data_IF_302390643079
#
_entry.id   IF_302390643079
#
_cell.length_a   1.000
_cell.length_b   1.000
_cell.length_c   1.000
_cell.angle_alpha   90.00
_cell.angle_beta   90.00
_cell.angle_gamma   90.00
#
_symmetry.space_group_name_H-M   'P 1'
#
loop_
_entity.id
_entity.type
_entity.pdbx_description
1 polymer ?
#
# COMPACT_ATOMS: atom_id res chain seq x y z
N UNK A 1 -5.66 -9.89 18.05
CA UNK A 1 -6.67 -8.31 17.85
C UNK A 1 -5.35 -7.89 16.24
N UNK A 2 -5.61 -8.19 15.43
CA UNK A 2 -4.94 -7.92 14.11
C UNK A 2 -5.09 -6.30 14.30
N UNK A 3 -4.55 -5.66 14.19
CA UNK A 3 -4.18 -4.26 13.91
C UNK A 3 -4.04 -4.17 12.72
N UNK A 4 -4.01 -2.78 11.90
CA UNK A 4 -3.58 -2.78 10.84
C UNK A 4 -2.25 -2.23 10.97
N UNK A 5 -1.42 -2.68 10.11
CA UNK A 5 0.59 -2.44 10.06
C UNK A 5 0.57 -1.62 8.95
N UNK A 6 1.38 -0.67 8.80
CA UNK A 6 1.71 0.18 7.62
C UNK A 6 3.67 -0.22 8.27
N UNK A 7 3.60 -0.49 6.84
CA UNK A 7 5.33 -0.30 6.56
C UNK A 7 6.32 -0.14 5.23
N UNK A 8 7.03 1.04 5.10
CA UNK A 8 7.03 1.80 3.77
C UNK A 8 8.40 0.69 3.66
N UNK A 9 8.48 -0.24 2.46
CA UNK A 9 9.36 -0.89 1.92
C UNK A 9 10.76 -0.39 1.49
N UNK A 10 10.95 0.33 1.22
CA UNK A 10 12.45 1.21 1.00
C UNK A 10 12.18 2.82 1.46
N UNK A 11 12.64 2.01 2.95
CA UNK A 11 12.88 3.55 3.44
C UNK A 11 13.97 4.21 3.12
N UNK A 12 14.76 4.25 1.90
CA UNK A 12 15.92 4.88 1.28
C UNK A 12 14.97 5.65 0.28
N UNK A 13 13.88 5.53 -0.04
CA UNK A 13 12.99 5.90 -0.99
C UNK A 13 12.73 7.36 -0.71
N UNK A 14 12.35 7.71 0.64
CA UNK A 14 12.11 8.67 1.08
C UNK A 14 12.87 10.04 0.74
N UNK A 15 13.95 9.47 1.17
CA UNK A 15 15.10 10.44 0.87
C UNK A 15 15.75 10.83 -1.00
N UNK A 16 15.59 9.33 -1.42
CA UNK A 16 15.35 9.67 -3.15
C UNK A 16 14.53 10.04 -3.83
N UNK A 17 13.18 10.03 -2.98
CA UNK A 17 11.87 10.74 -3.76
C UNK A 17 12.11 11.73 -3.33
N UNK A 18 12.10 12.57 -2.91
CA UNK A 18 12.79 13.56 -2.46
C UNK A 18 13.95 14.78 -3.26
N UNK A 19 15.22 13.72 -3.57
CA UNK A 19 16.09 13.99 -4.25
C UNK A 19 15.49 14.15 -6.34
N UNK A 20 14.78 12.88 -6.13
CA UNK A 20 14.05 12.99 -7.43
C UNK A 20 13.54 14.22 -7.94
N UNK A 21 12.27 14.55 -7.05
CA UNK A 21 12.00 15.95 -7.06
C UNK A 21 12.51 17.34 -6.99
N UNK A 22 13.67 16.87 -6.62
CA UNK A 22 14.61 18.66 -6.78
C UNK A 22 15.36 18.37 -7.43
N UNK A 23 15.70 16.95 -8.05
CA UNK A 23 16.63 16.75 -9.48
C UNK A 23 15.50 17.55 -10.83
N UNK A 24 14.35 16.95 -11.19
CA UNK A 24 13.33 16.66 -11.70
C UNK A 24 13.44 18.58 -11.95
N UNK A 25 13.17 18.86 -10.78
CA UNK A 25 12.86 20.67 -10.31
C UNK A 25 14.07 21.28 -11.25
N UNK A 26 15.58 21.30 -10.97
CA UNK A 26 16.39 21.26 -11.85
C UNK A 26 17.10 21.07 -13.18
N UNK A 27 16.27 20.32 -13.86
CA UNK A 27 16.41 19.49 -14.49
C UNK A 27 15.64 20.67 -15.79
N UNK A 28 14.71 21.20 -15.38
CA UNK A 28 13.30 21.54 -15.87
C UNK A 28 14.38 23.72 -15.76
N UNK A 29 14.54 23.86 -14.98
CA UNK A 29 15.92 25.26 -15.27
C UNK A 29 17.02 25.60 -16.00
N UNK A 30 17.59 24.06 -15.64
CA UNK A 30 19.03 24.04 -15.93
C UNK A 30 19.03 22.96 -17.30
N UNK A 31 18.47 22.51 -18.00
CA UNK A 31 18.50 21.40 -19.16
C UNK A 31 19.51 21.75 -19.79
N UNK A 32 19.39 23.22 -20.09
CA UNK A 32 20.15 23.67 -21.46
C UNK A 32 21.50 23.51 -21.13
N UNK A 33 22.04 23.56 -19.90
CA UNK A 33 23.38 22.84 -19.48
C UNK A 33 23.86 21.95 -19.74
N UNK A 34 23.06 20.48 -19.95
CA UNK A 34 23.41 19.13 -20.10
C UNK A 34 22.92 18.75 -21.64
N UNK A 35 24.95 18.67 -22.12
CA UNK A 35 24.85 18.33 -23.49
C UNK A 35 25.13 16.64 -23.48
N UNK A 36 25.59 16.25 -22.37
CA UNK A 36 25.77 14.58 -22.25
C UNK A 36 25.49 13.96 -21.08
N UNK A 37 25.50 12.89 -20.25
CA UNK A 37 25.50 12.17 -19.66
C UNK A 37 26.36 12.62 -18.31
N UNK A 38 27.41 13.13 -18.81
CA UNK A 38 28.45 13.27 -17.51
C UNK A 38 27.91 14.54 -16.72
N UNK A 39 27.12 15.71 -17.67
CA UNK A 39 26.76 16.83 -17.17
C UNK A 39 25.27 16.32 -16.84
N UNK A 40 24.60 16.12 -16.78
CA UNK A 40 23.56 15.16 -16.55
C UNK A 40 23.46 14.80 -14.59
N UNK A 41 24.56 13.51 -14.96
CA UNK A 41 24.83 13.08 -13.10
C UNK A 41 26.00 13.94 -12.12
N UNK A 42 26.25 14.88 -13.09
CA UNK A 42 27.12 16.04 -12.12
C UNK A 42 26.08 17.02 -11.60
N UNK A 43 24.95 17.26 -12.26
CA UNK A 43 23.83 18.36 -12.00
C UNK A 43 22.83 17.35 -10.73
N UNK A 44 22.66 16.12 -10.93
CA UNK A 44 22.30 15.55 -10.07
C UNK A 44 23.36 15.05 -8.98
N UNK A 45 24.33 14.69 -9.04
CA UNK A 45 25.17 14.96 -7.70
C UNK A 45 24.85 16.20 -6.62
N UNK A 46 24.80 17.09 -7.63
CA UNK A 46 24.69 18.57 -7.08
C UNK A 46 23.43 18.90 -6.71
N UNK A 47 22.47 18.31 -6.58
CA UNK A 47 21.18 18.73 -6.60
C UNK A 47 20.95 18.04 -5.01
N UNK A 48 21.87 17.68 -4.47
CA UNK A 48 21.72 17.05 -2.90
C UNK A 48 21.77 17.66 -1.43
N UNK A 49 21.82 19.18 -1.85
CA UNK A 49 22.23 20.23 -0.51
C UNK A 49 20.92 19.45 0.02
N UNK A 50 20.63 19.61 1.34
CA UNK A 50 19.79 20.12 2.49
C UNK A 50 19.32 21.78 2.07
N UNK A 51 20.21 22.76 1.79
CA UNK A 51 19.40 23.71 1.46
C UNK A 51 18.46 24.01 0.28
N UNK A 52 19.10 23.34 -0.93
CA UNK A 52 18.45 22.52 -2.57
C UNK A 52 16.83 21.85 -1.93
N UNK A 53 16.81 21.10 -1.35
CA UNK A 53 16.01 20.10 -1.27
C UNK A 53 14.55 21.24 -0.17
N UNK A 54 15.32 22.29 0.86
CA UNK A 54 14.33 22.86 1.47
C UNK A 54 13.72 23.93 0.41
N UNK A 55 14.89 24.39 -0.27
CA UNK A 55 13.93 25.51 -1.26
C UNK A 55 13.59 25.36 -2.27
N UNK A 56 13.43 23.93 -3.07
CA UNK A 56 12.43 22.94 -4.04
C UNK A 56 10.98 22.92 -3.47
N UNK A 57 11.08 22.38 -2.03
CA UNK A 57 9.90 22.33 -1.33
C UNK A 57 9.16 22.73 -1.47
N UNK A 58 9.10 23.76 -1.44
CA UNK A 58 8.50 25.61 -1.36
C UNK A 58 8.05 25.98 -2.51
N UNK A 59 8.21 25.28 -3.84
CA UNK A 59 8.09 25.41 -5.39
C UNK A 59 6.63 25.06 -5.57
N UNK A 60 5.98 25.95 -5.99
CA UNK A 60 4.38 25.57 -6.27
C UNK A 60 3.79 24.96 -7.15
N UNK A 61 5.22 23.55 -7.55
CA UNK A 61 4.73 23.17 -8.83
C UNK A 61 4.56 21.50 -8.68
N UNK A 62 3.05 21.45 -8.71
CA UNK A 62 2.48 19.96 -7.84
C UNK A 62 3.03 18.76 -9.09
N UNK A 63 3.61 19.05 -10.14
CA UNK A 63 4.14 18.13 -11.29
C UNK A 63 5.46 17.56 -11.16
N UNK A 64 6.60 18.36 -9.97
CA UNK A 64 7.26 17.84 -9.54
C UNK A 64 7.24 16.42 -8.21
N UNK A 65 6.36 16.61 -7.88
CA UNK A 65 5.70 15.63 -6.17
C UNK A 65 5.21 13.75 -7.41
N UNK A 66 4.73 14.25 -8.47
CA UNK A 66 4.58 12.95 -8.94
C UNK A 66 6.00 12.29 -9.51
N UNK A 67 7.53 13.01 -9.12
CA UNK A 67 8.55 11.99 -9.53
C UNK A 67 9.07 10.94 -8.25
N UNK A 68 8.08 11.59 -6.95
CA UNK A 68 8.49 10.68 -5.51
C UNK A 68 7.75 9.66 -5.96
N UNK A 69 8.23 8.42 -5.76
CA UNK A 69 7.20 7.18 -5.51
C UNK A 69 8.11 6.19 -4.34
N UNK A 70 6.30 6.13 -3.73
CA UNK A 70 6.92 5.31 -2.11
C UNK A 70 6.10 3.83 -2.43
N UNK A 71 6.67 2.99 -2.21
CA UNK A 71 6.06 1.56 -2.23
C UNK A 71 5.61 1.31 -0.49
N UNK A 72 4.71 0.98 -0.27
CA UNK A 72 3.89 0.63 1.24
C UNK A 72 3.49 -0.64 1.20
N UNK A 73 3.85 -1.44 1.90
CA UNK A 73 2.96 -2.78 2.76
C UNK A 73 2.08 -2.02 3.63
N UNK A 74 1.09 -2.80 3.50
CA UNK A 74 -0.19 -2.75 4.26
C UNK A 74 -1.06 -4.08 4.93
N UNK A 75 -0.54 -4.74 6.20
CA UNK A 75 -0.66 -6.27 6.64
C UNK A 75 -2.48 -5.56 7.64
N UNK A 76 -2.87 -6.71 7.59
CA UNK A 76 -4.03 -6.67 8.63
C UNK A 76 -5.62 -5.93 8.03
N UNK A 77 -5.41 -5.27 7.02
CA UNK A 77 -6.40 -4.76 6.12
C UNK A 77 -7.57 -5.85 5.51
N UNK A 78 -8.71 -5.63 5.93
CA UNK A 78 -10.48 -5.51 5.28
C UNK A 78 -9.80 -5.84 3.68
N UNK A 79 -10.83 -7.08 3.21
CA UNK A 79 -11.51 -7.01 1.67
C UNK A 79 -11.71 -5.51 1.59
N UNK A 80 -12.71 -4.74 2.35
CA UNK A 80 -13.68 -3.95 2.04
C UNK A 80 -12.50 -2.78 2.11
N UNK A 81 -11.54 -2.53 2.92
CA UNK A 81 -10.54 -1.53 2.57
C UNK A 81 -10.00 -1.68 1.70
N UNK A 82 -9.07 -2.95 0.97
CA UNK A 82 -9.02 -3.09 -0.09
C UNK A 82 -9.53 -2.46 -1.42
N UNK A 83 -10.88 -2.56 -1.61
CA UNK A 83 -11.78 -2.58 -2.03
C UNK A 83 -12.08 -1.02 -2.14
N UNK A 84 -11.98 0.15 -1.12
CA UNK A 84 -11.94 1.81 -1.68
C UNK A 84 -10.46 1.96 -1.70
N UNK A 85 -9.55 1.58 -1.07
CA UNK A 85 -8.25 2.36 -1.40
C UNK A 85 -8.17 1.56 -3.40
N UNK A 86 -8.62 0.89 -3.50
CA UNK A 86 -8.23 0.74 -5.20
C UNK A 86 -8.71 1.53 -5.96
N UNK A 87 -10.00 2.13 -5.88
CA UNK A 87 -10.50 3.10 -6.28
C UNK A 87 -9.32 4.34 -7.09
N UNK A 88 -8.62 4.51 -5.88
CA UNK A 88 -7.15 5.67 -6.33
C UNK A 88 -6.32 5.19 -7.61
N UNK A 89 -6.55 4.83 -8.71
CA UNK A 89 -6.04 4.02 -9.64
C UNK A 89 -5.38 4.70 -10.10
N UNK A 90 -5.18 6.31 -10.75
CA UNK A 90 -4.69 7.31 -11.30
C UNK A 90 -3.24 7.40 -11.10
N UNK A 91 -2.67 7.55 -9.25
CA UNK A 91 -1.81 7.46 -9.05
C UNK A 91 -1.05 6.62 -8.42
N UNK A 92 -1.59 5.42 -8.19
CA UNK A 92 -0.97 4.70 -6.93
C UNK A 92 -1.39 2.62 -7.67
N UNK A 93 -0.47 2.03 -7.68
CA UNK A 93 -0.07 0.74 -8.10
C UNK A 93 -0.78 -0.03 -7.03
N UNK A 94 -1.52 -0.96 -7.33
CA UNK A 94 -2.12 -2.06 -5.78
C UNK A 94 -1.86 -3.49 -6.19
N UNK A 95 -1.01 -4.10 -5.19
CA UNK A 95 -0.84 -5.72 -5.32
C UNK A 95 -1.64 -6.21 -3.61
N UNK A 96 -2.06 -6.85 -4.12
CA UNK A 96 -3.36 -7.37 -2.86
C UNK A 96 -2.72 -9.26 -2.63
N UNK A 97 -2.57 -9.94 -1.60
CA UNK A 97 -2.54 -11.10 -1.58
C UNK A 97 -4.13 -11.69 -2.42
N UNK A 98 -4.06 -12.60 -3.31
CA UNK A 98 -5.11 -13.24 -4.01
C UNK A 98 -5.60 -14.43 -3.54
N UNK A 99 -7.21 -14.47 -3.19
CA UNK A 99 -7.80 -15.89 -2.70
C UNK A 99 -7.65 -16.91 -3.73
N UNK A 100 -7.62 -16.35 -5.35
CA UNK A 100 -7.62 -17.54 -6.44
C UNK A 100 -5.96 -18.49 -6.09
N UNK A 101 -4.99 -17.62 -5.44
CA UNK A 101 -3.82 -18.28 -5.53
C UNK A 101 -3.46 -18.67 -4.12
N UNK A 102 -3.71 -17.98 -3.13
CA UNK A 102 -3.73 -18.56 -1.49
C UNK A 102 -5.09 -19.18 -1.33
N UNK A 103 -4.24 -20.08 -0.30
CA UNK A 103 -5.02 -21.11 0.58
C UNK A 103 -5.26 -20.53 2.28
N UNK A 104 -6.51 -20.33 2.35
CA UNK A 104 -6.59 -19.58 3.69
C UNK A 104 -7.40 -20.64 5.34
N UNK A 105 -7.12 -21.67 4.84
CA UNK A 105 -7.52 -22.92 5.36
C UNK A 105 -6.57 -23.31 6.83
N UNK A 106 -7.08 -23.13 7.94
CA UNK A 106 -6.54 -23.48 9.20
C UNK A 106 -6.22 -21.79 9.49
N UNK A 107 -6.42 -20.55 8.94
CA UNK A 107 -6.10 -19.22 8.90
C UNK A 107 -7.34 -18.64 9.37
N UNK A 108 -7.51 -18.95 10.39
CA UNK A 108 -8.97 -17.45 11.01
C UNK A 108 -8.70 -15.90 11.35
N UNK A 109 -7.77 -15.57 10.18
CA UNK A 109 -7.37 -14.13 10.46
C UNK A 109 -8.82 -13.43 10.04
N UNK A 110 -9.41 -12.43 10.69
CA UNK A 110 -10.30 -11.56 9.88
C UNK A 110 -9.73 -10.04 10.64
N UNK A 111 -10.58 -9.22 9.90
CA UNK A 111 -10.45 -7.48 10.31
C UNK A 111 -11.78 -7.52 11.07
N UNK A 112 -12.07 -6.96 12.46
CA UNK A 112 -12.99 -6.34 13.13
C UNK A 112 -12.69 -5.16 13.23
N UNK A 113 -14.20 -4.62 12.76
CA UNK A 113 -14.18 -3.28 12.63
C UNK A 113 -13.99 -2.54 13.94
N UNK A 114 -13.66 -1.26 14.02
CA UNK A 114 -13.62 -0.81 15.33
C UNK A 114 -14.64 -0.59 16.10
N UNK A 115 -16.05 -0.34 15.65
CA UNK A 115 -17.64 -0.12 16.21
C UNK A 115 -17.79 -1.70 17.06
N UNK A 116 -17.47 -2.48 16.43
CA UNK A 116 -17.29 -3.70 16.42
C UNK A 116 -16.84 -3.94 17.82
N UNK A 117 -15.21 -3.55 18.03
CA UNK A 117 -14.47 -3.77 18.68
C UNK A 117 -14.89 -3.16 20.27
N UNK A 118 -15.70 -1.92 19.71
CA UNK A 118 -16.30 -0.80 21.12
C UNK A 118 -17.69 -1.17 21.68
N UNK A 119 -18.33 -2.06 21.09
CA UNK A 119 -19.80 -2.52 21.26
C UNK A 119 -19.87 -3.44 22.88
N UNK A 120 -20.57 -3.61 23.16
CA UNK A 120 -21.06 -4.68 24.05
C UNK A 120 -20.46 -5.67 23.87
N UNK A 121 -20.23 -7.00 24.55
CA UNK A 121 -19.47 -8.65 24.87
C UNK A 121 -20.30 -9.34 23.47
N UNK A 122 -21.48 -9.35 24.06
CA UNK A 122 -22.45 -10.51 23.34
C UNK A 122 -22.83 -9.88 21.73
N UNK A 123 -22.28 -8.48 21.16
CA UNK A 123 -22.10 -8.36 19.94
C UNK A 123 -21.12 -8.31 19.02
N UNK A 124 -19.69 -8.84 20.23
CA UNK A 124 -18.06 -8.83 19.61
C UNK A 124 -18.17 -10.27 19.58
N UNK A 125 -19.03 -11.17 20.45
CA UNK A 125 -18.97 -12.48 20.45
C UNK A 125 -19.52 -12.65 18.72
N UNK A 126 -20.84 -12.56 18.65
CA UNK A 126 -21.63 -12.33 17.48
C UNK A 126 -21.11 -12.93 16.31
N UNK A 127 -20.34 -11.57 16.41
CA UNK A 127 -19.52 -10.96 14.55
C UNK A 127 -18.40 -12.19 15.04
N UNK A 128 -17.52 -12.46 15.78
CA UNK A 128 -16.53 -13.17 16.02
C UNK A 128 -16.77 -14.63 15.31
N UNK A 129 -17.93 -15.21 16.27
CA UNK A 129 -18.56 -16.39 15.92
C UNK A 129 -18.81 -16.61 14.32
N UNK A 130 -19.74 -15.45 13.83
CA UNK A 130 -20.10 -15.69 12.32
C UNK A 130 -18.98 -16.03 11.17
N UNK A 131 -17.92 -14.65 11.78
CA UNK A 131 -16.73 -14.90 10.95
C UNK A 131 -16.18 -16.00 11.20
N UNK A 132 -15.61 -16.57 11.98
CA UNK A 132 -15.38 -18.19 12.67
C UNK A 132 -15.91 -19.04 11.50
N UNK A 133 -17.73 -19.25 11.69
CA UNK A 133 -18.20 -20.15 10.53
C UNK A 133 -17.92 -19.79 9.20
N UNK A 134 -17.82 -18.90 8.63
CA UNK A 134 -17.71 -18.80 7.49
C UNK A 134 -16.29 -19.49 6.97
N UNK A 135 -15.25 -18.72 7.97
CA UNK A 135 -13.99 -19.36 7.28
C UNK A 135 -13.74 -21.34 7.87
N UNK A 136 -14.59 -21.90 9.04
CA UNK A 136 -14.82 -23.50 8.67
C UNK A 136 -15.70 -23.70 8.16
N UNK A 137 -16.56 -22.97 6.89
CA UNK A 137 -17.47 -23.70 5.85
C UNK A 137 -16.71 -23.48 4.41
N UNK A 138 -15.48 -22.14 4.53
CA UNK A 138 -14.36 -22.32 3.47
C UNK A 138 -13.88 -23.47 3.65
N UNK A 139 -13.13 -23.77 4.66
CA UNK A 139 -12.05 -24.59 5.03
C UNK A 139 -12.99 -26.34 4.50
N UNK A 140 -14.27 -26.51 5.06
CA UNK A 140 -14.71 -27.45 4.74
C UNK A 140 -14.88 -27.82 3.01
N UNK A 141 -15.27 -26.98 2.49
CA UNK A 141 -15.46 -26.57 0.72
C UNK A 141 -14.35 -27.13 0.49
N UNK A 142 -13.09 -26.48 0.68
CA UNK A 142 -11.64 -27.06 0.62
C UNK A 142 -11.48 -28.18 0.43
N UNK A 143 -11.85 -29.16 1.42
CA UNK A 143 -11.43 -30.47 1.58
C UNK A 143 -12.74 -31.13 0.73
N UNK A 144 -13.76 -30.60 0.48
CA UNK A 144 -14.24 -31.64 -0.50
C UNK A 144 -13.53 -31.47 -2.22
N UNK A 145 -12.83 -30.87 -2.06
CA UNK A 145 -11.94 -30.67 -3.72
C UNK A 145 -12.53 -29.27 -4.33
N UNK A 146 -13.39 -28.58 -3.54
CA UNK A 146 -13.85 -26.91 -4.59
C UNK A 146 -12.32 -26.28 -4.17
N UNK A 147 -12.19 -25.28 -5.40
CA UNK A 147 -11.63 -24.42 -5.32
C UNK A 147 -11.47 -23.28 -4.54
N UNK A 148 -10.08 -23.04 -4.12
CA UNK A 148 -10.36 -21.50 -3.06
C UNK A 148 -10.73 -20.37 -3.84
N UNK A 149 -11.01 -20.54 -4.95
CA UNK A 149 -11.40 -19.32 -5.08
C UNK A 149 -12.80 -19.20 -5.39
N UNK A 150 -13.21 -20.13 -5.56
CA UNK A 150 -15.07 -20.44 -5.77
C UNK A 150 -15.45 -20.68 -3.85
N UNK A 151 -14.52 -21.34 -3.47
CA UNK A 151 -14.51 -20.95 -1.75
C UNK A 151 -14.63 -20.20 -1.09
N UNK A 152 -13.86 -19.17 -1.45
CA UNK A 152 -13.21 -18.17 -1.01
C UNK A 152 -14.43 -16.47 -1.00
N UNK A 153 -15.85 -17.37 -1.63
CA UNK A 153 -16.90 -16.37 -1.46
C UNK A 153 -17.44 -16.06 -0.29
N UNK A 154 -16.93 -17.10 0.54
CA UNK A 154 -17.31 -17.37 2.22
C UNK A 154 -16.67 -16.64 2.97
N UNK A 155 -15.42 -16.22 2.40
CA UNK A 155 -14.70 -15.50 3.60
C UNK A 155 -14.84 -14.23 4.17
N UNK A 156 -14.80 -13.55 5.54
CA UNK A 156 -15.35 -12.38 5.61
C UNK A 156 -14.44 -11.40 5.01
N UNK A 157 -15.08 -10.23 5.05
CA UNK A 157 -15.02 -9.09 4.05
C UNK A 157 -13.82 -8.52 4.53
#
# INVERSE_FOLDING_TARGET
>A
MNRIETKILNCSAVSEAEKTMVFAARLTQRGHLIHNMKDLIRLYNQSFTNDTIKNMGQLPHPAIQKFAVITVAVVGASRRFLSQITRHQNEVKFMSASLQYSNYSGKADFAIPYEILTAPTAIQELYENSCRTDMDNYERLCKTGISHDSAGYLTPQ
#
